data_IF_798582215389
#
_entry.id   IF_798582215389
#
_cell.length_a   1.000
_cell.length_b   1.000
_cell.length_c   1.000
_cell.angle_alpha   90.00
_cell.angle_beta   90.00
_cell.angle_gamma   90.00
#
_symmetry.space_group_name_H-M   'P 1'
#
loop_
_entity.id
_entity.type
_entity.pdbx_description
1 polymer ?
#
# COMPACT_ATOMS: atom_id res chain seq x y z
N UNK A 1 -7.45 -26.35 7.19
CA UNK A 1 -7.96 -25.76 7.71
C UNK A 1 -6.96 -24.55 7.99
N UNK A 2 -5.61 -24.26 8.36
CA UNK A 2 -4.62 -23.01 8.37
C UNK A 2 -4.91 -21.93 7.59
N UNK A 3 -4.97 -22.19 6.32
CA UNK A 3 -4.43 -21.52 5.64
C UNK A 3 -6.57 -20.27 5.18
N UNK A 4 -7.24 -21.43 4.94
CA UNK A 4 -8.85 -21.03 5.04
C UNK A 4 -8.67 -19.63 5.96
N UNK A 5 -8.44 -20.20 7.28
CA UNK A 5 -8.23 -19.09 8.44
C UNK A 5 -7.35 -17.82 8.00
N UNK A 6 -6.20 -18.34 7.47
CA UNK A 6 -5.15 -17.03 7.11
C UNK A 6 -5.82 -16.17 6.18
N UNK A 7 -6.67 -16.91 4.82
CA UNK A 7 -7.26 -16.47 4.33
C UNK A 7 -8.37 -15.42 4.41
N UNK A 8 -9.40 -15.81 5.35
CA UNK A 8 -10.40 -14.97 6.38
C UNK A 8 -9.62 -13.82 6.77
N UNK A 9 -8.97 -13.80 7.59
CA UNK A 9 -8.11 -12.91 8.43
C UNK A 9 -7.59 -11.90 7.44
N UNK A 10 -7.00 -12.50 6.51
CA UNK A 10 -6.08 -11.37 5.57
C UNK A 10 -7.16 -10.72 4.94
N UNK A 11 -8.07 -10.94 4.61
CA UNK A 11 -9.51 -10.26 3.88
C UNK A 11 -9.93 -9.57 4.50
N UNK A 12 -9.88 -9.43 5.90
CA UNK A 12 -10.69 -8.66 7.18
C UNK A 12 -9.84 -8.06 7.40
N UNK A 13 -8.15 -7.78 7.65
CA UNK A 13 -7.25 -6.97 7.96
C UNK A 13 -7.10 -5.86 6.27
N UNK A 14 -7.66 -6.70 5.23
CA UNK A 14 -7.29 -5.97 3.81
C UNK A 14 -8.72 -4.54 3.92
N UNK A 15 -9.92 -5.13 4.56
CA UNK A 15 -10.86 -4.45 4.94
C UNK A 15 -10.84 -3.55 5.75
N UNK A 16 -10.39 -3.24 6.82
CA UNK A 16 -10.49 -2.26 8.14
C UNK A 16 -8.94 -1.84 7.73
N UNK A 17 -7.75 -2.10 7.01
CA UNK A 17 -6.61 -1.66 7.10
C UNK A 17 -6.02 -0.54 6.08
N UNK A 18 -7.09 -0.90 4.62
CA UNK A 18 -6.91 -0.01 3.58
C UNK A 18 -8.00 0.75 3.27
N UNK A 19 -9.14 1.12 4.18
CA UNK A 19 -9.63 2.38 4.12
C UNK A 19 -9.18 3.48 4.01
N UNK A 20 -9.23 4.33 3.38
CA UNK A 20 -8.68 5.37 3.49
C UNK A 20 -9.17 6.13 4.45
N UNK A 21 -10.27 6.14 4.49
CA UNK A 21 -11.68 7.24 4.73
C UNK A 21 -10.67 7.21 6.93
N UNK A 22 -11.05 5.91 6.47
CA UNK A 22 -10.50 5.86 8.07
C UNK A 22 -9.04 6.15 8.85
N UNK A 23 -8.07 5.60 7.49
CA UNK A 23 -6.92 6.04 7.86
C UNK A 23 -6.51 7.67 7.71
N UNK A 24 -7.23 8.20 7.00
CA UNK A 24 -6.92 9.94 7.14
C UNK A 24 -7.50 10.60 8.17
N UNK A 25 -8.59 9.96 8.55
CA UNK A 25 -9.29 10.56 9.69
C UNK A 25 -9.01 10.33 11.09
N UNK A 26 -8.06 9.00 11.46
CA UNK A 26 -7.72 8.37 12.44
C UNK A 26 -6.13 8.76 12.76
N UNK A 27 -5.31 8.94 12.32
CA UNK A 27 -4.15 9.00 12.33
C UNK A 27 -3.21 8.85 10.94
N UNK A 28 -2.66 10.22 10.29
CA UNK A 28 -1.69 10.45 9.23
C UNK A 28 -0.71 9.25 8.85
N UNK A 29 -0.82 8.77 9.72
CA UNK A 29 0.37 8.12 9.70
C UNK A 29 -0.13 6.79 8.93
N UNK A 30 0.37 7.01 8.17
CA UNK A 30 0.43 5.78 7.04
C UNK A 30 1.67 5.38 5.97
N UNK A 31 1.51 3.63 5.42
CA UNK A 31 2.70 3.52 4.64
C UNK A 31 1.96 3.38 3.19
N UNK A 32 3.35 3.67 2.27
CA UNK A 32 2.69 3.31 0.63
C UNK A 32 2.66 2.07 0.48
N UNK A 33 1.79 1.22 -0.22
CA UNK A 33 2.14 0.15 -0.93
C UNK A 33 1.79 -0.08 -2.44
N UNK A 34 2.98 -0.63 -3.10
CA UNK A 34 2.66 -0.78 -4.68
C UNK A 34 0.79 -1.47 -5.08
N UNK A 35 0.07 -0.82 -6.32
CA UNK A 35 -0.93 -1.39 -6.19
C UNK A 35 -1.24 -2.37 -7.05
N UNK A 36 -0.78 -2.62 -7.78
CA UNK A 36 -0.40 -4.44 -8.30
C UNK A 36 -0.29 -5.13 -7.31
N UNK A 37 0.68 -5.26 -6.33
CA UNK A 37 0.97 -5.99 -5.61
C UNK A 37 -0.36 -6.19 -4.66
N UNK A 38 -0.53 -4.86 -3.94
CA UNK A 38 -2.04 -4.98 -3.04
C UNK A 38 -3.24 -5.67 -3.80
N UNK A 39 -3.76 -5.28 -4.65
CA UNK A 39 -4.86 -5.40 -5.84
C UNK A 39 -4.29 -7.35 -5.98
N UNK A 40 -3.39 -7.70 -6.43
CA UNK A 40 -2.67 -9.04 -6.52
C UNK A 40 -3.13 -9.98 -5.12
N UNK A 41 -2.46 -9.30 -4.24
CA UNK A 41 -2.69 -9.93 -2.60
C UNK A 41 -4.65 -9.88 -2.24
N UNK A 42 -5.39 -8.65 -2.56
CA UNK A 42 -6.63 -8.79 -2.83
C UNK A 42 -7.24 -9.68 -2.92
N UNK A 43 -7.34 -9.97 -4.63
CA UNK A 43 -8.11 -10.79 -5.62
C UNK A 43 -7.91 -12.51 -4.97
N UNK A 44 -6.23 -12.90 -4.79
CA UNK A 44 -6.29 -14.05 -4.56
C UNK A 44 -6.46 -14.28 -3.04
N UNK A 45 -6.79 -13.78 -2.25
CA UNK A 45 -7.70 -13.96 -1.20
C UNK A 45 -8.87 -14.08 -1.37
N UNK A 46 -9.69 -13.64 -2.52
CA UNK A 46 -10.71 -13.68 -3.41
C UNK A 46 -11.46 -14.75 -3.88
N UNK A 47 -10.09 -15.59 -4.22
CA UNK A 47 -10.15 -16.98 -4.70
C UNK A 47 -9.65 -17.94 -3.48
N UNK A 48 -9.55 -17.62 -2.10
CA UNK A 48 -9.57 -18.65 -1.47
C UNK A 48 -8.05 -18.67 -1.35
N UNK A 49 -7.12 -18.65 -1.62
CA UNK A 49 -5.37 -18.40 -1.54
C UNK A 49 -4.68 -16.90 -0.96
N UNK A 50 -3.68 -18.17 -0.36
CA UNK A 50 -3.06 -16.67 0.33
C UNK A 50 -2.02 -16.07 -0.41
N UNK A 51 -1.15 -14.68 -0.01
CA UNK A 51 -0.52 -13.83 -1.00
C UNK A 51 1.09 -15.05 -1.21
N UNK A 52 1.82 -14.24 -2.05
CA UNK A 52 2.96 -15.20 -2.93
C UNK A 52 4.31 -13.97 -3.09
N UNK A 53 5.05 -14.02 -2.59
CA UNK A 53 6.67 -13.27 -2.66
C UNK A 53 6.25 -11.48 -1.98
N UNK A 54 7.07 -10.99 -1.85
CA UNK A 54 7.47 -9.71 -0.99
C UNK A 54 6.23 -8.49 -1.99
N UNK A 55 6.26 -8.17 -0.90
CA UNK A 55 5.56 -6.77 -1.80
C UNK A 55 6.97 -6.06 -1.66
N UNK A 56 6.46 -5.54 -3.37
CA UNK A 56 7.75 -4.84 -4.02
C UNK A 56 6.98 -3.19 -4.36
N UNK A 57 8.01 -2.67 -3.87
CA UNK A 57 7.94 -1.12 -3.93
C UNK A 57 8.59 -0.43 -4.57
N UNK A 58 9.84 -1.43 -5.39
CA UNK A 58 11.07 -0.64 -6.50
C UNK A 58 9.66 0.52 -7.56
N UNK A 59 8.30 0.07 -8.19
CA UNK A 59 7.76 1.22 -8.78
C UNK A 59 7.77 2.18 -8.19
N UNK A 60 7.88 2.62 -7.27
CA UNK A 60 7.32 3.56 -6.22
C UNK A 60 8.18 4.43 -6.15
N UNK A 61 9.54 4.36 -6.10
CA UNK A 61 10.72 4.78 -6.26
C UNK A 61 11.22 6.15 -7.48
N UNK A 62 11.75 7.62 -7.24
CA UNK A 62 12.09 8.01 -8.00
C UNK A 62 12.92 7.74 -9.05
N UNK A 63 13.89 6.65 -8.69
CA UNK A 63 15.34 5.93 -9.19
C UNK A 63 15.64 4.51 -8.70
N UNK A 64 16.77 4.04 -9.83
CA UNK A 64 17.03 2.42 -9.17
C UNK A 64 17.78 2.67 -7.64
N UNK A 65 17.97 4.19 -6.89
CA UNK A 65 18.48 3.95 -5.84
C UNK A 65 17.40 3.90 -4.55
N UNK A 66 16.14 4.00 -5.06
CA UNK A 66 15.10 4.01 -3.81
C UNK A 66 14.91 4.58 -2.90
N UNK A 67 15.90 5.81 -2.79
CA UNK A 67 16.13 7.11 -1.69
C UNK A 67 14.93 6.90 -1.06
N UNK A 68 14.03 7.86 -2.29
CA UNK A 68 12.51 8.68 -2.18
C UNK A 68 11.46 8.33 -3.37
N UNK A 69 10.43 8.29 -2.52
CA UNK A 69 9.21 7.93 -3.19
C UNK A 69 8.91 9.11 -4.62
N UNK A 70 8.76 8.44 -5.64
CA UNK A 70 7.92 9.02 -6.48
C UNK A 70 7.01 10.26 -6.52
N UNK A 71 7.13 11.71 -6.53
CA UNK A 71 6.42 12.73 -6.22
C UNK A 71 5.51 12.62 -7.31
N UNK A 72 5.59 11.83 -8.26
CA UNK A 72 4.52 11.56 -9.31
C UNK A 72 3.86 10.32 -9.50
N UNK A 73 3.82 9.54 -7.93
CA UNK A 73 3.24 8.46 -7.68
C UNK A 73 2.12 8.91 -7.68
N UNK A 74 0.46 8.05 -8.42
CA UNK A 74 -0.49 8.31 -7.81
C UNK A 74 -1.39 7.67 -7.23
N UNK A 75 -2.81 7.55 -6.97
CA UNK A 75 -3.57 6.31 -6.36
C UNK A 75 -4.36 5.39 -6.85
N UNK A 76 -4.09 6.24 -8.54
CA UNK A 76 -4.79 5.40 -9.51
C UNK A 76 -4.17 4.29 -10.40
N UNK A 77 -4.59 3.30 -11.07
CA UNK A 77 -4.57 3.01 -12.43
C UNK A 77 -3.16 1.94 -11.77
N UNK A 78 -3.57 1.57 -12.72
CA UNK A 78 -2.63 -0.52 -12.85
C UNK A 78 -0.82 -0.05 -13.75
N UNK A 79 -0.43 1.05 -13.42
CA UNK A 79 0.87 1.69 -13.73
C UNK A 79 1.82 1.56 -13.30
N UNK A 80 2.98 2.05 -13.82
CA UNK A 80 4.49 2.14 -12.95
C UNK A 80 4.30 3.25 -11.95
N UNK A 81 4.34 3.02 -10.16
CA UNK A 81 3.85 4.75 -9.38
C UNK A 81 2.19 4.17 -9.10
N UNK A 82 2.08 3.52 -9.42
CA UNK A 82 0.61 3.19 -8.53
C UNK A 82 0.87 3.00 -7.47
N UNK A 83 -0.12 3.80 -6.68
CA UNK A 83 0.01 3.45 -4.69
C UNK A 83 -1.29 3.20 -4.30
N UNK A 84 -1.59 2.12 -3.42
CA UNK A 84 -2.25 2.14 -2.26
C UNK A 84 -2.13 2.87 -0.61
N UNK A 85 -2.49 2.98 -0.08
CA UNK A 85 -2.39 3.76 2.04
C UNK A 85 -2.67 2.60 2.54
N UNK A 86 -1.80 1.89 3.52
CA UNK A 86 -2.51 1.49 4.72
C UNK A 86 -2.01 1.92 5.99
N UNK A 87 -2.42 1.29 6.75
CA UNK A 87 -2.39 1.58 8.49
C UNK A 87 -0.87 0.99 8.92
N UNK A 88 0.04 1.14 9.58
CA UNK A 88 0.82 0.70 10.25
C UNK A 88 0.62 -0.71 10.66
N UNK A 89 -0.37 -1.17 10.95
CA UNK A 89 -0.80 -2.74 11.72
C UNK A 89 -0.53 -3.37 10.22
N UNK A 90 -1.69 -2.80 9.22
CA UNK A 90 -1.73 -4.12 7.53
C UNK A 90 -0.04 -3.87 7.45
N UNK A 91 0.64 -2.48 7.50
CA UNK A 91 2.26 -2.91 6.87
C UNK A 91 2.94 -3.85 7.47
N UNK A 92 3.13 -3.67 8.71
CA UNK A 92 3.75 -4.50 9.41
C UNK A 92 3.25 -6.31 9.49
N UNK A 93 1.94 -6.47 9.21
CA UNK A 93 1.60 -8.03 9.04
C UNK A 93 2.05 -8.37 7.84
N UNK A 94 2.12 -7.61 6.37
CA UNK A 94 2.24 -8.07 5.09
C UNK A 94 4.03 -7.79 4.83
N UNK A 95 5.13 -6.96 5.79
CA UNK A 95 6.30 -7.29 5.47
C UNK A 95 6.59 -8.55 5.87
N UNK A 96 6.41 -8.80 7.67
CA UNK A 96 6.73 -9.92 8.49
C UNK A 96 6.46 -11.09 7.81
N UNK A 97 5.23 -11.14 6.93
CA UNK A 97 4.62 -12.17 6.07
C UNK A 97 5.30 -12.88 4.84
N UNK A 98 5.51 -11.54 4.47
CA UNK A 98 5.65 -11.75 2.87
C UNK A 98 7.19 -11.37 2.51
N UNK A 99 7.85 -10.53 3.02
CA UNK A 99 8.86 -9.72 2.81
C UNK A 99 8.43 -8.20 2.01
N UNK A 100 9.25 -7.59 2.10
CA UNK A 100 9.92 -6.24 1.43
C UNK A 100 10.99 -6.62 0.39
N UNK A 101 10.77 -5.78 -1.11
CA UNK A 101 11.66 -5.70 -2.28
C UNK A 101 11.80 -4.15 -2.27
N UNK A 102 12.47 -3.54 -2.24
CA UNK A 102 12.50 -1.80 -2.24
C UNK A 102 12.95 -1.11 -0.82
N UNK A 103 12.09 -0.12 -0.79
CA UNK A 103 11.80 1.04 0.46
C UNK A 103 10.55 0.92 1.18
N UNK A 104 10.29 0.71 2.10
CA UNK A 104 8.99 1.40 3.14
C UNK A 104 9.36 2.88 3.12
N UNK A 105 7.93 3.62 2.70
CA UNK A 105 7.30 4.79 2.02
C UNK A 105 6.18 5.36 3.39
N UNK A 106 6.06 6.16 3.83
CA UNK A 106 5.22 6.36 4.96
C UNK A 106 5.02 7.94 4.50
N UNK A 107 3.81 8.66 5.35
CA UNK A 107 3.35 9.76 5.23
C UNK A 107 4.62 10.87 5.40
N UNK A 108 5.25 10.30 5.97
CA UNK A 108 6.87 11.49 7.02
C UNK A 108 7.48 11.99 5.54
N UNK A 109 7.57 10.78 4.57
CA UNK A 109 8.77 10.92 3.34
C UNK A 109 7.91 12.05 2.28
N UNK A 110 6.38 12.19 2.35
CA UNK A 110 6.11 12.98 1.44
C UNK A 110 5.40 14.92 2.43
N UNK A 111 6.18 15.13 3.10
CA UNK A 111 6.18 16.41 4.29
C UNK A 111 6.88 17.42 3.28
N UNK A 112 7.70 16.98 2.64
CA UNK A 112 8.71 17.81 1.26
C UNK A 112 7.82 18.52 0.66
N UNK A 113 8.06 20.04 -0.01
CA UNK A 113 7.88 21.12 -1.02
C UNK A 113 7.20 20.70 -2.24
N UNK A 114 8.44 19.41 -2.58
CA UNK A 114 8.03 18.63 -3.61
C UNK A 114 6.91 17.79 -3.61
N UNK A 115 5.99 17.56 -2.81
CA UNK A 115 4.81 16.16 -2.59
C UNK A 115 3.52 17.21 -2.59
N UNK A 116 3.39 18.42 -3.31
CA UNK A 116 1.84 18.65 -3.12
C UNK A 116 0.70 18.34 -3.42
N UNK A 117 1.58 17.75 -5.05
CA UNK A 117 -0.03 17.23 -5.97
C UNK A 117 -0.08 15.52 -5.10
N UNK A 118 1.03 15.51 -4.97
CA UNK A 118 0.74 14.26 -4.43
C UNK A 118 -0.50 13.58 -3.07
N UNK A 119 0.19 14.89 -2.45
CA UNK A 119 -0.50 15.20 -0.87
C UNK A 119 -2.36 15.63 -1.63
N UNK A 120 -1.72 16.37 -2.28
CA UNK A 120 -3.68 16.37 -3.22
C UNK A 120 -4.10 15.03 -3.53
N UNK A 121 -3.46 14.54 -4.57
CA UNK A 121 -4.27 13.21 -4.95
C UNK A 121 -4.28 12.35 -3.72
N UNK A 122 -3.87 12.20 -2.83
CA UNK A 122 -4.45 11.54 -1.66
C UNK A 122 -5.88 11.66 -1.24
N UNK A 123 -5.66 12.71 -0.91
CA UNK A 123 -6.79 13.36 -0.30
C UNK A 123 -8.10 14.01 -1.54
N UNK A 124 -8.11 13.70 -2.84
CA UNK A 124 -8.73 13.90 -4.01
C UNK A 124 -9.24 12.30 -4.34
N UNK A 125 -8.47 11.33 -3.89
CA UNK A 125 -8.67 10.21 -4.51
C UNK A 125 -10.49 9.29 -4.25
N UNK A 126 -11.27 9.75 -4.65
CA UNK A 126 -12.42 9.05 -4.95
C UNK A 126 -12.87 7.86 -5.36
N UNK A 127 -13.27 6.74 -4.89
CA UNK A 127 -13.75 5.69 -5.08
C UNK A 127 -14.77 6.61 -6.36
N UNK A 128 -14.08 5.37 -7.15
CA UNK A 128 -15.32 6.24 -8.31
C UNK A 128 -16.22 4.56 -8.68
#
# INVERSE_FOLDING_TARGET
MRQKRQCMYERQLHKEQTDRAYILDSDPHYYFIERVWLCSWFLRLCDGKIGVGPVNNLPLATSESNDALNPNARPRGNFVGGFGICTPELWHYIVDKYGLVGKAYTSDDIKGPGYGDLRESIVNWRLI
#
